data_IF_359369152063
#
_entry.id   IF_359369152063
#
_cell.length_a   1.000
_cell.length_b   1.000
_cell.length_c   1.000
_cell.angle_alpha   90.00
_cell.angle_beta   90.00
_cell.angle_gamma   90.00
#
_symmetry.space_group_name_H-M   'P 1'
#
loop_
_entity.id
_entity.type
_entity.pdbx_description
1 polymer ?
#
# COMPACT_ATOMS: atom_id res chain seq x y z
N UNK A 1 42.54 7.44 11.63
CA UNK A 1 41.92 6.42 11.70
C UNK A 1 40.32 6.06 11.29
N UNK A 2 40.47 5.98 10.29
CA UNK A 2 38.87 5.70 9.71
C UNK A 2 38.25 5.31 10.47
N UNK A 3 36.97 5.82 10.57
CA UNK A 3 35.87 4.63 11.48
C UNK A 3 35.51 3.25 10.91
N UNK A 4 35.70 2.83 11.46
CA UNK A 4 35.61 1.56 11.11
C UNK A 4 33.93 1.14 11.43
N UNK A 5 32.78 1.60 11.16
CA UNK A 5 31.43 1.29 11.20
C UNK A 5 31.61 -0.59 10.83
N UNK A 6 31.87 -1.05 11.19
CA UNK A 6 31.70 -2.79 11.00
C UNK A 6 30.52 -2.62 11.69
N UNK A 7 29.53 -2.83 10.45
CA UNK A 7 27.95 -3.14 10.19
C UNK A 7 28.02 -4.69 10.86
N UNK A 8 27.91 -5.71 12.05
CA UNK A 8 28.04 -6.50 12.45
C UNK A 8 26.44 -7.37 11.42
N UNK A 9 26.49 -7.82 10.30
CA UNK A 9 25.62 -8.09 9.37
C UNK A 9 26.02 -9.84 9.77
N UNK A 10 24.92 -10.61 10.24
CA UNK A 10 24.70 -12.04 10.10
C UNK A 10 24.62 -12.13 8.84
N UNK A 11 25.98 -13.03 8.16
CA UNK A 11 25.93 -13.89 6.97
C UNK A 11 25.32 -14.66 6.82
N UNK A 12 24.20 -15.38 6.49
CA UNK A 12 22.73 -16.20 6.20
C UNK A 12 22.90 -16.86 5.22
N UNK A 13 24.30 -17.78 5.07
CA UNK A 13 23.95 -19.22 4.24
C UNK A 13 23.13 -19.57 3.77
N UNK A 14 22.40 -19.99 4.94
CA UNK A 14 20.46 -20.90 4.17
C UNK A 14 19.38 -20.55 4.07
N UNK A 15 18.33 -21.12 3.44
CA UNK A 15 17.40 -20.56 2.44
C UNK A 15 16.17 -19.88 3.88
N UNK A 16 16.44 -19.85 5.23
CA UNK A 16 15.81 -19.15 6.20
C UNK A 16 16.82 -19.42 7.23
N UNK A 17 16.51 -18.05 8.02
CA UNK A 17 17.32 -17.60 9.04
C UNK A 17 16.09 -17.37 10.32
N UNK A 18 15.70 -18.28 11.49
CA UNK A 18 14.52 -17.81 12.18
C UNK A 18 14.81 -17.15 13.15
N UNK A 19 13.87 -15.89 13.48
CA UNK A 19 13.73 -15.32 14.22
C UNK A 19 12.68 -15.29 15.17
N UNK A 20 12.36 -14.73 16.83
CA UNK A 20 11.98 -15.02 17.51
C UNK A 20 12.01 -14.00 18.42
N UNK A 21 11.41 -13.23 18.85
CA UNK A 21 11.35 -12.65 20.23
C UNK A 21 11.31 -10.91 19.84
N UNK A 22 12.41 -9.82 20.57
CA UNK A 22 12.17 -8.53 20.24
C UNK A 22 13.85 -8.95 20.28
N UNK A 23 14.47 -8.25 19.27
CA UNK A 23 15.57 -8.21 18.20
C UNK A 23 16.28 -6.79 17.91
N UNK A 24 17.72 -6.61 17.76
CA UNK A 24 18.08 -5.20 17.39
C UNK A 24 19.51 -5.72 16.35
N UNK A 25 19.02 -6.05 15.22
CA UNK A 25 20.51 -6.27 14.84
C UNK A 25 19.82 -6.01 12.96
N UNK A 26 21.09 -5.65 11.80
CA UNK A 26 20.97 -5.20 11.14
C UNK A 26 21.37 -6.85 10.23
N UNK A 27 20.25 -7.75 8.95
CA UNK A 27 21.07 -8.46 8.15
C UNK A 27 20.91 -7.79 6.65
N UNK A 28 21.70 -8.32 5.83
CA UNK A 28 21.78 -8.39 4.24
C UNK A 28 21.41 -9.83 4.08
N UNK A 29 20.53 -9.44 3.57
CA UNK A 29 19.95 -10.71 2.68
C UNK A 29 20.43 -10.72 1.20
N UNK A 30 21.04 -12.48 0.50
CA UNK A 30 20.96 -12.60 -0.49
C UNK A 30 19.27 -12.93 -1.18
N UNK A 31 19.68 -12.76 -2.86
CA UNK A 31 18.75 -13.44 -3.53
C UNK A 31 18.17 -14.55 -2.98
N UNK A 32 16.93 -14.76 -2.96
CA UNK A 32 15.81 -16.46 -2.60
C UNK A 32 16.11 -16.58 -1.11
N UNK A 33 16.63 -15.46 -0.38
CA UNK A 33 16.95 -15.77 1.09
C UNK A 33 16.22 -14.73 2.00
N UNK A 34 15.35 -15.56 2.98
CA UNK A 34 14.47 -14.49 3.90
C UNK A 34 14.64 -15.16 4.79
N UNK A 35 13.89 -13.98 5.81
CA UNK A 35 13.79 -14.36 7.61
C UNK A 35 12.77 -15.18 7.71
N UNK A 36 12.74 -16.53 8.66
CA UNK A 36 11.68 -17.10 9.17
C UNK A 36 10.94 -16.53 10.69
N UNK A 37 9.68 -15.82 10.70
CA UNK A 37 9.19 -15.37 11.98
C UNK A 37 8.37 -16.49 12.54
N UNK A 38 8.81 -16.80 14.17
CA UNK A 38 8.43 -17.49 14.88
C UNK A 38 8.56 -16.72 16.50
N UNK A 39 7.93 -15.75 15.90
CA UNK A 39 7.24 -15.15 17.19
C UNK A 39 7.70 -13.50 17.63
N UNK A 40 8.31 -12.65 16.19
CA UNK A 40 8.83 -11.50 16.69
C UNK A 40 7.39 -10.54 16.71
N UNK A 41 7.72 -9.80 17.96
CA UNK A 41 6.66 -8.93 18.34
C UNK A 41 6.59 -7.36 18.71
N UNK A 42 5.93 -6.54 18.71
CA UNK A 42 6.46 -5.01 18.93
C UNK A 42 8.09 -4.47 19.84
N UNK A 43 8.50 -3.23 19.05
CA UNK A 43 9.53 -3.14 19.87
C UNK A 43 10.97 -3.63 19.17
N UNK A 44 10.61 -4.75 17.94
CA UNK A 44 11.87 -4.97 17.42
C UNK A 44 12.35 -3.70 16.50
N UNK A 45 13.89 -3.75 16.48
CA UNK A 45 14.64 -3.06 15.51
C UNK A 45 15.56 -3.61 14.64
N UNK A 46 15.07 -4.36 13.81
CA UNK A 46 15.66 -5.22 12.53
C UNK A 46 15.42 -4.37 11.70
N UNK A 47 16.78 -4.06 10.85
CA UNK A 47 17.00 -3.47 9.64
C UNK A 47 17.18 -4.58 8.18
N UNK A 48 16.81 -4.98 7.78
CA UNK A 48 17.30 -5.65 6.71
C UNK A 48 17.38 -4.78 5.25
N UNK A 49 18.73 -5.25 4.53
CA UNK A 49 19.18 -5.07 3.10
C UNK A 49 19.09 -6.32 2.13
N UNK A 50 18.14 -5.96 1.30
CA UNK A 50 18.41 -7.06 0.55
C UNK A 50 19.61 -6.70 -1.20
N UNK A 51 20.63 -7.88 -1.10
CA UNK A 51 21.75 -7.41 -2.06
C UNK A 51 21.07 -7.51 -3.27
N UNK A 52 20.05 -7.54 -3.95
CA UNK A 52 20.02 -7.76 -4.97
C UNK A 52 19.40 -5.78 -5.75
N UNK A 53 19.88 -5.19 -6.86
CA UNK A 53 20.10 -4.11 -6.83
C UNK A 53 18.96 -3.75 -7.58
N UNK A 54 18.28 -4.20 -7.89
CA UNK A 54 16.69 -4.08 -8.34
C UNK A 54 15.90 -5.56 -7.98
N UNK A 55 15.58 -5.83 -6.83
CA UNK A 55 14.33 -6.73 -6.03
C UNK A 55 12.98 -6.54 -6.43
N UNK A 56 12.87 -7.66 -7.41
CA UNK A 56 11.79 -7.83 -7.56
C UNK A 56 10.65 -7.32 -6.59
N UNK A 57 9.01 -6.96 -7.04
CA UNK A 57 8.13 -6.37 -6.46
C UNK A 57 7.57 -8.10 -6.04
N UNK A 58 6.93 -8.61 -4.96
CA UNK A 58 6.67 -9.48 -4.24
C UNK A 58 7.19 -10.97 -3.89
N UNK A 59 8.66 -9.97 -4.08
CA UNK A 59 9.61 -10.88 -3.15
C UNK A 59 10.36 -11.45 -1.61
N UNK A 60 9.58 -12.62 -1.33
CA UNK A 60 9.32 -12.75 0.18
C UNK A 60 10.64 -12.74 0.47
N UNK A 61 10.36 -11.71 1.71
CA UNK A 61 12.00 -11.04 2.66
C UNK A 61 11.84 -11.46 4.16
N UNK A 62 10.36 -11.66 5.02
CA UNK A 62 9.88 -12.19 6.15
C UNK A 62 8.87 -13.57 5.73
N UNK A 63 9.05 -14.44 6.07
CA UNK A 63 8.32 -15.83 6.25
C UNK A 63 7.26 -15.76 7.75
N UNK A 64 6.03 -15.99 7.80
CA UNK A 64 5.09 -15.93 8.95
C UNK A 64 5.27 -14.64 9.78
N UNK A 65 4.60 -13.35 8.91
CA UNK A 65 4.57 -12.17 9.23
C UNK A 65 3.81 -11.44 8.49
N UNK A 66 2.92 -10.95 9.00
CA UNK A 66 1.97 -9.73 8.40
C UNK A 66 1.97 -8.39 8.86
N UNK A 67 2.65 -7.91 9.65
CA UNK A 67 3.23 -6.68 10.28
C UNK A 67 4.35 -5.91 9.92
N UNK A 68 4.23 -5.63 8.87
CA UNK A 68 5.69 -5.01 8.53
C UNK A 68 6.26 -3.82 9.28
N UNK A 69 5.71 -3.66 10.51
CA UNK A 69 6.49 -2.49 11.17
C UNK A 69 7.13 -3.28 12.59
N UNK A 70 7.31 -4.35 12.41
CA UNK A 70 8.55 -4.61 13.46
C UNK A 70 9.61 -5.21 12.57
N UNK A 71 9.76 -4.33 11.06
CA UNK A 71 10.73 -4.75 10.26
C UNK A 71 10.86 -3.28 10.13
N UNK A 72 12.20 -2.78 9.28
CA UNK A 72 12.85 -2.01 8.35
C UNK A 72 13.70 -2.74 6.93
N UNK A 73 13.13 -1.83 6.11
CA UNK A 73 13.84 -2.49 4.74
C UNK A 73 14.64 -1.11 4.50
N UNK A 74 16.29 -1.52 4.73
CA UNK A 74 17.04 -0.31 3.92
C UNK A 74 17.03 -0.19 2.42
N UNK A 75 16.31 -0.60 1.39
CA UNK A 75 16.40 0.01 0.85
C UNK A 75 15.65 1.11 0.16
N UNK A 76 16.21 1.84 -0.86
CA UNK A 76 15.62 3.00 -0.84
C UNK A 76 14.43 3.09 -2.51
N UNK A 77 13.55 3.77 -1.97
CA UNK A 77 12.18 2.99 -2.78
C UNK A 77 11.37 2.03 -2.50
N UNK A 78 11.89 1.12 -1.81
CA UNK A 78 10.99 0.01 -1.52
C UNK A 78 10.44 -0.03 -0.58
N UNK A 79 9.65 -0.74 -0.08
CA UNK A 79 8.80 -0.68 1.52
C UNK A 79 8.47 -2.82 1.77
N UNK A 80 8.27 -2.71 2.64
CA UNK A 80 7.44 -4.40 3.21
C UNK A 80 6.09 -4.02 3.06
N UNK A 81 5.51 -5.19 2.26
CA UNK A 81 4.10 -4.97 2.51
C UNK A 81 3.37 -6.55 2.97
N UNK A 82 2.09 -6.58 3.81
CA UNK A 82 1.70 -8.08 3.87
C UNK A 82 1.01 -8.40 2.77
N UNK A 83 1.75 -10.06 2.12
CA UNK A 83 1.00 -10.86 1.29
C UNK A 83 0.87 -12.09 1.59
N UNK A 84 -0.29 -12.91 1.72
CA UNK A 84 -0.08 -14.44 2.03
C UNK A 84 0.25 -14.75 3.53
N UNK A 85 0.81 -14.18 4.20
CA UNK A 85 0.84 -13.98 5.65
C UNK A 85 2.54 -14.10 5.70
N UNK A 86 2.82 -13.29 4.50
CA UNK A 86 4.66 -12.46 4.64
C UNK A 86 4.45 -11.34 4.50
N UNK A 87 5.90 -10.76 4.79
CA UNK A 87 5.94 -9.70 4.30
C UNK A 87 7.37 -10.20 3.23
N UNK A 88 6.47 -9.24 2.02
CA UNK A 88 6.84 -8.81 0.77
C UNK A 88 7.77 -7.73 0.36
N UNK A 89 8.77 -7.61 -0.54
CA UNK A 89 9.20 -6.37 -1.40
C UNK A 89 7.94 -5.75 -2.00
N UNK A 90 7.76 -4.52 -1.85
CA UNK A 90 6.70 -3.19 -2.78
C UNK A 90 7.57 -2.36 -3.10
N UNK A 91 6.67 -1.44 -3.71
CA UNK A 91 7.52 -0.02 -4.51
C UNK A 91 7.25 1.08 -3.42
N UNK A 92 7.55 1.59 -2.48
CA UNK A 92 7.30 2.45 -1.94
C UNK A 92 6.17 4.05 -2.46
N UNK A 93 6.53 3.72 -4.08
CA UNK A 93 6.21 4.73 -4.75
C UNK A 93 4.58 4.22 -4.37
N UNK A 94 3.94 5.28 -3.59
CA UNK A 94 2.20 5.09 -3.11
C UNK A 94 1.77 5.66 -4.90
N UNK A 95 1.39 4.53 -5.44
CA UNK A 95 0.06 4.55 -6.68
C UNK A 95 -0.88 5.26 -6.27
N UNK A 96 -1.03 6.56 -6.35
CA UNK A 96 -1.89 7.12 -5.81
C UNK A 96 -3.21 7.47 -6.90
N UNK A 97 -3.84 6.47 -6.77
CA UNK A 97 -5.48 6.15 -7.08
C UNK A 97 -5.35 5.73 -6.17
N UNK A 98 -5.64 6.20 -4.86
CA UNK A 98 -7.05 5.69 -3.98
C UNK A 98 -8.38 5.98 -4.84
N UNK A 99 -9.29 5.25 -4.57
CA UNK A 99 -10.38 4.88 -5.51
C UNK A 99 -11.26 6.51 -5.48
N UNK A 100 -11.76 6.64 -6.56
CA UNK A 100 -12.71 7.53 -7.07
C UNK A 100 -14.06 6.94 -6.56
N UNK A 101 -14.14 6.82 -5.31
CA UNK A 101 -15.29 7.05 -4.75
C UNK A 101 -16.68 7.39 -5.66
N UNK A 102 -17.10 7.38 -6.37
CA UNK A 102 -18.09 8.35 -6.91
C UNK A 102 -19.09 7.97 -5.26
N UNK A 103 -18.92 9.38 -5.07
CA UNK A 103 -19.93 9.63 -3.90
C UNK A 103 -21.05 9.21 -4.34
N UNK A 104 -21.67 8.48 -3.72
CA UNK A 104 -23.26 8.35 -4.05
C UNK A 104 -24.25 9.25 -3.93
N UNK A 105 -23.69 10.11 -4.80
CA UNK A 105 -24.97 11.27 -4.47
C UNK A 105 -26.74 11.06 -4.36
N UNK A 106 -27.02 9.63 -4.91
CA UNK A 106 -28.47 9.11 -4.83
C UNK A 106 -29.29 10.26 -3.75
N UNK A 107 -28.75 10.82 -2.92
CA UNK A 107 -29.43 11.53 -1.82
C UNK A 107 -29.31 13.13 -2.10
N UNK A 108 -28.52 13.58 -2.96
CA UNK A 108 -28.69 15.22 -3.35
C UNK A 108 -29.88 15.72 -3.72
N UNK A 109 -29.81 17.06 -3.73
CA UNK A 109 -31.42 17.58 -4.12
C UNK A 109 -31.24 17.36 -5.90
N UNK A 110 -32.56 17.46 -6.03
CA UNK A 110 -32.82 17.12 -7.46
C UNK A 110 -32.94 18.47 -8.13
N UNK A 111 -32.33 18.61 -8.90
CA UNK A 111 -32.18 19.73 -10.15
C UNK A 111 -32.53 19.66 -11.43
N UNK A 112 -33.52 20.77 -12.32
CA UNK A 112 -34.04 20.32 -13.58
C UNK A 112 -33.60 22.02 -13.87
N UNK A 113 -33.32 21.05 -15.31
CA UNK A 113 -32.73 22.23 -16.54
C UNK A 113 -33.35 22.23 -17.94
N UNK A 114 -33.61 22.98 -18.90
CA UNK A 114 -34.10 23.36 -19.63
C UNK A 114 -32.46 22.35 -20.72
N UNK A 115 -33.00 22.18 -21.87
CA UNK A 115 -32.20 21.54 -22.71
C UNK A 115 -31.29 22.74 -23.46
N UNK A 116 -31.29 24.17 -22.89
CA UNK A 116 -30.35 25.12 -23.30
C UNK A 116 -29.04 25.49 -22.13
N UNK A 117 -29.62 24.54 -20.86
CA UNK A 117 -28.53 24.24 -19.33
C UNK A 117 -29.39 25.56 -18.48
N UNK A 118 -30.44 26.22 -18.94
CA UNK A 118 -30.94 27.10 -17.87
C UNK A 118 -31.61 26.50 -16.77
N UNK A 119 -31.54 26.33 -15.26
CA UNK A 119 -32.45 25.76 -14.04
C UNK A 119 -33.30 26.40 -14.19
N UNK A 120 -34.50 25.04 -13.74
CA UNK A 120 -36.07 25.26 -13.86
C UNK A 120 -36.63 24.55 -12.49
N UNK A 121 -36.87 25.86 -11.81
CA UNK A 121 -37.52 25.61 -10.71
C UNK A 121 -38.84 25.31 -10.35
N UNK A 122 -39.85 25.13 -11.20
CA UNK A 122 -41.15 24.58 -11.16
C UNK A 122 -41.75 24.10 -12.48
N UNK A 123 -41.15 23.22 -13.06
CA UNK A 123 -41.08 22.35 -14.20
C UNK A 123 -42.38 21.69 -14.34
N UNK A 124 -42.65 22.41 -15.76
CA UNK A 124 -44.25 21.98 -16.30
C UNK A 124 -44.15 20.61 -17.70
N UNK A 125 -44.64 20.58 -18.50
CA UNK A 125 -45.06 19.23 -19.14
C UNK A 125 -43.76 19.42 -19.88
N UNK A 126 -42.81 18.21 -20.28
CA UNK A 126 -42.04 18.72 -20.87
C UNK A 126 -40.44 17.97 -20.80
N UNK A 127 -39.67 18.22 -21.64
CA UNK A 127 -38.40 16.99 -21.39
C UNK A 127 -37.38 18.23 -20.63
N UNK A 128 -36.80 17.62 -19.88
CA UNK A 128 -35.80 18.55 -19.30
C UNK A 128 -34.54 17.79 -18.61
N UNK A 129 -33.17 18.23 -18.42
CA UNK A 129 -31.87 17.39 -17.87
C UNK A 129 -32.14 17.31 -16.42
N UNK A 130 -33.12 16.52 -15.90
CA UNK A 130 -32.30 15.75 -14.06
C UNK A 130 -31.25 15.67 -13.62
N UNK A 131 -30.48 16.69 -12.76
CA UNK A 131 -29.56 16.78 -11.96
C UNK A 131 -29.90 15.98 -10.95
N UNK A 132 -29.30 14.90 -10.24
CA UNK A 132 -29.20 14.62 -8.94
C UNK A 132 -27.51 14.11 -8.51
N UNK A 133 -26.45 15.25 -7.93
CA UNK A 133 -25.48 15.46 -7.66
C UNK A 133 -24.36 15.07 -9.00
N UNK A 134 -23.81 14.19 -9.03
CA UNK A 134 -23.06 13.99 -10.08
C UNK A 134 -23.47 13.28 -11.39
N UNK A 135 -24.66 13.12 -11.56
CA UNK A 135 -25.57 12.32 -12.30
C UNK A 135 -26.69 12.92 -13.10
N UNK A 136 -26.37 12.95 -14.13
CA UNK A 136 -27.86 13.90 -15.14
C UNK A 136 -28.22 13.05 -16.13
N UNK A 137 -29.61 13.06 -16.44
CA UNK A 137 -30.59 12.22 -17.39
C UNK A 137 -31.59 13.01 -17.46
N UNK A 138 -31.75 12.80 -19.05
CA UNK A 138 -33.15 13.43 -19.45
C UNK A 138 -33.98 12.53 -19.00
N UNK A 139 -35.07 13.60 -18.38
CA UNK A 139 -36.59 12.86 -18.21
C UNK A 139 -37.47 13.53 -18.69
N UNK A 140 -38.85 12.60 -18.83
CA UNK A 140 -40.10 13.62 -19.37
C UNK A 140 -41.19 13.88 -18.63
N UNK A 141 -41.61 15.31 -18.11
CA UNK A 141 -42.35 15.41 -16.62
C UNK A 141 -43.92 15.59 -17.39
#
# INVERSE_FOLDING_TARGET
>A
MENCEENNFFHLQRNSSTVKGVNKFNCKLAEGIFLKNEGVTAGNDITITLAAASPAVDTKVVEGCDNPAYFTLANEGLKLTAKDGNLVVADDTESGINDIVEADNSDAPVEYYNLQGVKVNNPDKGIYIMRQGTKARKVIL
#
